data_IF_041303648934
#
_entry.id   IF_041303648934
#
_cell.length_a   1.000
_cell.length_b   1.000
_cell.length_c   1.000
_cell.angle_alpha   90.00
_cell.angle_beta   90.00
_cell.angle_gamma   90.00
#
_symmetry.space_group_name_H-M   'P 1'
#
loop_
_entity.id
_entity.type
_entity.pdbx_description
1 polymer ?
#
# COMPACT_ATOMS: atom_id res chain seq x y z
N UNK A 1 -26.86 -35.05 38.96
CA UNK A 1 -25.77 -34.21 38.24
C UNK A 1 -24.69 -35.05 38.30
N UNK A 2 -23.65 -35.92 37.65
CA UNK A 2 -22.50 -36.27 37.76
C UNK A 2 -21.40 -35.47 37.77
N UNK A 3 -20.21 -34.89 38.59
CA UNK A 3 -18.82 -34.63 39.20
C UNK A 3 -18.42 -33.89 38.04
N UNK A 4 -18.23 -34.33 36.83
CA UNK A 4 -17.64 -33.75 35.41
C UNK A 4 -18.84 -32.56 34.94
N UNK A 5 -20.31 -33.41 34.71
CA UNK A 5 -21.06 -32.49 34.06
C UNK A 5 -21.36 -30.79 35.56
N UNK A 6 -21.39 -30.65 36.29
CA UNK A 6 -20.93 -29.48 37.19
C UNK A 6 -19.97 -28.37 36.66
N UNK A 7 -18.46 -29.22 36.30
CA UNK A 7 -17.43 -28.48 35.85
C UNK A 7 -17.42 -27.74 34.35
N UNK A 8 -18.20 -28.80 33.52
CA UNK A 8 -18.89 -28.24 31.62
C UNK A 8 -19.56 -27.38 32.15
N UNK A 9 -20.63 -27.08 33.27
CA UNK A 9 -21.93 -26.23 33.47
C UNK A 9 -20.87 -24.60 34.03
N UNK A 10 -19.95 -25.26 34.84
CA UNK A 10 -19.05 -23.94 35.10
C UNK A 10 -18.34 -22.91 33.97
N UNK A 11 -17.45 -23.66 33.02
CA UNK A 11 -16.81 -23.55 31.99
C UNK A 11 -17.95 -22.57 31.32
N UNK A 12 -18.80 -23.66 31.01
CA UNK A 12 -19.72 -22.65 29.52
C UNK A 12 -20.60 -21.12 30.42
N UNK A 13 -20.42 -21.16 31.43
CA UNK A 13 -21.09 -20.11 32.07
C UNK A 13 -20.04 -19.22 32.32
N UNK A 14 -19.13 -19.47 32.70
CA UNK A 14 -17.69 -18.71 32.74
C UNK A 14 -17.29 -18.18 31.29
N UNK A 15 -17.69 -19.02 30.39
CA UNK A 15 -17.32 -18.21 28.91
C UNK A 15 -18.19 -17.39 28.34
N UNK A 16 -19.83 -17.64 28.68
CA UNK A 16 -20.89 -16.51 28.51
C UNK A 16 -20.59 -15.30 29.27
N UNK A 17 -20.03 -15.26 30.39
CA UNK A 17 -19.96 -14.20 31.28
C UNK A 17 -18.80 -13.22 30.70
N UNK A 18 -17.67 -13.97 30.23
CA UNK A 18 -16.65 -13.45 29.20
C UNK A 18 -16.78 -12.99 27.94
N UNK A 19 -17.84 -13.19 27.21
CA UNK A 19 -18.29 -13.14 26.19
C UNK A 19 -19.25 -11.67 26.39
N UNK A 20 -20.22 -11.61 27.37
CA UNK A 20 -20.93 -10.44 27.68
C UNK A 20 -20.15 -9.72 28.05
N UNK A 21 -19.13 -9.75 28.99
CA UNK A 21 -17.93 -8.35 29.27
C UNK A 21 -17.39 -7.82 27.96
N UNK A 22 -16.74 -8.55 27.05
CA UNK A 22 -16.36 -8.82 25.69
C UNK A 22 -17.14 -7.51 25.01
N UNK A 23 -19.05 -8.12 24.91
CA UNK A 23 -19.80 -7.44 24.29
C UNK A 23 -19.92 -5.64 24.61
N UNK A 24 -20.18 -5.74 26.01
CA UNK A 24 -20.40 -4.66 26.87
C UNK A 24 -19.17 -3.24 26.88
N UNK A 25 -17.80 -4.16 27.04
CA UNK A 25 -16.74 -2.91 26.67
C UNK A 25 -16.60 -2.40 25.24
N UNK A 26 -16.99 -3.15 24.42
CA UNK A 26 -17.15 -2.27 23.15
C UNK A 26 -17.56 -1.02 23.46
N UNK A 27 -17.79 0.06 23.91
CA UNK A 27 -17.96 1.26 24.27
C UNK A 27 -17.32 2.19 23.02
N UNK A 28 -17.87 2.36 22.29
CA UNK A 28 -17.70 3.11 21.53
C UNK A 28 -16.77 4.72 22.14
N UNK A 29 -15.56 4.52 22.57
CA UNK A 29 -14.40 5.78 23.07
C UNK A 29 -14.63 6.80 21.78
N UNK A 30 -15.63 8.08 22.08
CA UNK A 30 -15.57 8.99 21.67
C UNK A 30 -14.02 9.73 21.15
N UNK A 31 -14.07 9.28 19.40
CA UNK A 31 -12.71 9.77 19.17
C UNK A 31 -12.35 11.24 19.07
N UNK A 32 -11.44 11.43 19.97
CA UNK A 32 -10.48 12.32 20.38
C UNK A 32 -9.57 12.89 18.79
N UNK A 33 -10.34 14.06 18.58
CA UNK A 33 -9.77 14.03 17.28
C UNK A 33 -8.22 14.82 17.49
N UNK A 34 -7.50 13.99 16.83
CA UNK A 34 -5.82 13.57 16.80
C UNK A 34 -5.70 14.56 15.17
N UNK A 35 -5.61 15.16 15.13
CA UNK A 35 -5.38 16.28 14.07
C UNK A 35 -4.10 16.31 13.49
N UNK A 36 -3.68 15.01 13.06
CA UNK A 36 -2.26 14.89 12.50
C UNK A 36 -1.29 13.48 12.37
N UNK A 37 -2.47 12.78 12.15
CA UNK A 37 -2.11 11.39 11.82
C UNK A 37 -2.95 10.19 11.07
N UNK A 38 -2.85 10.61 9.72
CA UNK A 38 -3.36 10.00 8.68
C UNK A 38 -3.89 8.47 9.14
N UNK A 39 -4.10 8.04 10.08
CA UNK A 39 -4.86 6.32 10.02
C UNK A 39 -5.65 6.21 9.73
N UNK A 40 -6.18 6.17 8.53
CA UNK A 40 -7.56 5.51 8.24
C UNK A 40 -7.42 4.14 7.73
N UNK A 41 -8.22 3.39 8.88
CA UNK A 41 -8.65 2.06 8.47
C UNK A 41 -8.70 1.95 7.17
N UNK A 42 -8.70 0.69 6.26
CA UNK A 42 -8.61 0.23 5.21
C UNK A 42 -10.56 0.14 4.86
N UNK A 43 -10.91 1.39 4.88
CA UNK A 43 -12.39 1.47 3.93
C UNK A 43 -11.95 1.55 2.66
N UNK A 44 -12.83 0.61 2.05
CA UNK A 44 -12.68 1.12 0.32
C UNK A 44 -13.10 2.39 -0.05
N UNK A 45 -11.84 3.87 0.17
CA UNK A 45 -12.26 5.15 -0.54
C UNK A 45 -12.07 4.36 -1.91
N UNK A 46 -12.95 4.52 -2.54
CA UNK A 46 -12.79 4.23 -3.84
C UNK A 46 -12.09 5.08 -4.76
N UNK A 47 -10.96 4.52 -5.42
CA UNK A 47 -9.75 4.65 -5.93
C UNK A 47 -10.02 5.85 -7.29
N UNK A 48 -10.97 6.06 -7.53
CA UNK A 48 -12.18 7.30 -8.04
C UNK A 48 -11.49 8.35 -7.78
N UNK A 49 -11.18 8.58 -6.62
CA UNK A 49 -11.25 9.67 -6.11
C UNK A 49 -9.62 10.51 -5.31
N UNK A 50 -8.44 9.48 -5.53
CA UNK A 50 -7.32 9.42 -5.27
C UNK A 50 -6.78 10.26 -6.79
N UNK A 51 -5.63 11.03 -6.04
CA UNK A 51 -4.88 12.02 -7.06
C UNK A 51 -3.67 11.06 -7.24
N UNK A 52 -2.84 11.32 -8.35
CA UNK A 52 -1.55 10.66 -8.55
C UNK A 52 -0.61 10.70 -7.40
N UNK A 53 -0.24 11.63 -6.63
CA UNK A 53 0.18 11.65 -5.50
C UNK A 53 0.31 11.17 -4.37
N UNK A 54 -1.34 10.64 -4.01
CA UNK A 54 -1.85 10.23 -2.95
C UNK A 54 -1.67 8.12 -3.09
N UNK A 55 -2.09 8.48 -4.61
CA UNK A 55 -1.51 7.21 -4.85
C UNK A 55 -0.50 6.46 -4.97
N UNK A 56 0.60 7.26 -5.28
CA UNK A 56 2.01 6.80 -5.31
C UNK A 56 2.61 6.27 -3.92
N UNK A 57 1.59 7.13 -2.57
CA UNK A 57 1.97 7.04 -1.37
C UNK A 57 1.01 6.06 -0.91
N UNK A 58 0.01 5.31 -1.34
CA UNK A 58 -0.77 4.12 -0.90
C UNK A 58 -0.05 3.13 -1.86
N UNK A 59 0.37 2.81 -2.86
CA UNK A 59 0.77 1.82 -3.83
C UNK A 59 2.00 1.86 -3.22
N UNK A 60 2.44 2.11 -2.16
CA UNK A 60 3.98 2.11 -1.68
C UNK A 60 5.51 2.73 -1.98
N UNK A 61 5.67 3.68 -2.94
CA UNK A 61 6.40 3.94 -4.04
C UNK A 61 7.18 4.57 -3.32
N UNK A 62 6.84 5.29 -2.28
CA UNK A 62 7.91 6.35 -1.70
C UNK A 62 9.17 5.64 -0.53
N UNK A 63 8.46 4.19 -0.09
CA UNK A 63 9.85 3.29 0.20
C UNK A 63 10.42 2.68 -0.29
N UNK A 64 10.93 2.65 -1.58
CA UNK A 64 12.18 2.09 -2.48
C UNK A 64 12.76 3.41 -2.55
N UNK A 65 11.83 4.38 -3.09
CA UNK A 65 12.10 5.94 -4.05
C UNK A 65 12.17 7.33 -3.36
N UNK A 66 11.56 7.04 -1.97
CA UNK A 66 11.99 8.12 -0.89
C UNK A 66 10.53 9.12 -0.91
N UNK A 67 10.63 9.36 0.20
CA UNK A 67 9.12 10.59 0.71
C UNK A 67 9.04 11.37 -0.73
N UNK A 68 10.48 12.23 -0.83
CA UNK A 68 9.89 13.26 -1.88
C UNK A 68 10.79 13.07 -3.06
N UNK A 69 10.44 11.61 -3.61
CA UNK A 69 10.70 10.38 -4.78
C UNK A 69 11.86 11.39 -5.14
N UNK A 70 13.21 11.51 -4.89
CA UNK A 70 14.48 12.20 -5.15
C UNK A 70 15.47 10.42 -5.36
N UNK A 71 15.11 9.17 -5.05
CA UNK A 71 15.47 8.30 -4.63
C UNK A 71 16.37 8.10 -3.63
N UNK A 72 16.18 6.91 -3.49
CA UNK A 72 16.94 6.27 -2.06
C UNK A 72 18.53 4.92 -2.45
N UNK A 73 19.32 4.14 -1.35
CA UNK A 73 20.08 3.28 -1.47
C UNK A 73 18.76 1.79 -2.38
N UNK A 74 17.41 1.85 -2.39
CA UNK A 74 16.76 1.06 -3.26
C UNK A 74 16.11 1.07 -4.20
N UNK A 75 16.30 2.26 -4.59
CA UNK A 75 15.44 2.49 -5.58
C UNK A 75 15.65 4.12 -6.67
N UNK A 76 16.08 4.24 -7.64
CA UNK A 76 16.32 5.38 -8.32
C UNK A 76 15.42 6.65 -7.81
N UNK A 77 15.77 7.92 -8.37
CA UNK A 77 14.65 9.08 -8.65
C UNK A 77 13.76 8.82 -9.64
N UNK A 78 12.74 9.06 -9.09
CA UNK A 78 11.25 9.65 -10.12
C UNK A 78 10.94 10.67 -10.39
N UNK A 79 12.37 11.86 -10.85
CA UNK A 79 11.69 13.49 -11.15
C UNK A 79 12.59 13.05 -12.24
N UNK A 80 12.11 14.23 -13.54
CA UNK A 80 12.73 13.98 -14.38
C UNK A 80 12.24 12.49 -15.98
N UNK A 81 11.14 11.67 -15.08
CA UNK A 81 10.81 10.72 -15.79
C UNK A 81 10.92 11.12 -17.31
N UNK A 82 10.05 12.23 -17.42
CA UNK A 82 9.99 12.59 -18.81
C UNK A 82 10.82 12.81 -19.94
N UNK A 83 11.88 12.87 -19.76
CA UNK A 83 13.45 12.45 -20.61
C UNK A 83 13.81 10.93 -20.80
N UNK A 84 13.34 10.74 -20.15
CA UNK A 84 12.75 8.58 -20.31
C UNK A 84 11.84 8.25 -21.00
N UNK A 85 10.75 8.82 -20.73
CA UNK A 85 9.52 7.87 -21.45
C UNK A 85 9.05 8.45 -22.58
N UNK A 86 9.14 7.86 -23.16
CA UNK A 86 8.67 8.22 -24.65
C UNK A 86 6.72 8.69 -24.66
N UNK A 87 6.72 8.02 -24.02
CA UNK A 87 5.16 7.90 -23.70
C UNK A 87 4.14 7.60 -22.39
N UNK A 88 3.09 8.18 -21.59
CA UNK A 88 2.19 7.82 -20.96
C UNK A 88 2.13 6.05 -20.60
N UNK A 89 1.92 5.77 -21.89
CA UNK A 89 1.42 4.40 -21.92
C UNK A 89 2.78 3.42 -21.79
N UNK A 90 3.58 3.71 -22.18
CA UNK A 90 4.69 2.96 -21.85
C UNK A 90 5.27 2.85 -20.39
N UNK A 91 4.79 4.06 -19.97
CA UNK A 91 4.91 4.04 -17.98
C UNK A 91 3.89 3.42 -17.63
N UNK A 92 3.41 3.05 -17.86
CA UNK A 92 2.14 2.69 -17.12
C UNK A 92 2.21 1.21 -17.38
N UNK A 93 2.69 0.77 -18.77
CA UNK A 93 3.26 -0.85 -19.18
C UNK A 93 4.01 -1.37 -18.37
N UNK A 94 5.40 -0.55 -18.02
CA UNK A 94 6.53 -0.72 -17.16
C UNK A 94 5.74 -0.80 -15.78
N UNK A 95 5.26 -0.05 -15.14
CA UNK A 95 4.39 0.04 -13.66
C UNK A 95 3.33 -1.80 -13.87
N UNK A 96 2.84 -2.12 -14.87
CA UNK A 96 2.06 -3.30 -14.79
C UNK A 96 3.03 -4.94 -15.09
N UNK A 97 4.16 -4.10 -15.59
CA UNK A 97 5.30 -5.44 -15.92
C UNK A 97 6.51 -5.12 -15.77
N UNK A 98 6.71 -4.64 -14.76
CA UNK A 98 8.69 -4.37 -15.09
C UNK A 98 9.89 -5.25 -15.49
N UNK A 99 9.26 -6.41 -15.64
CA UNK A 99 10.34 -7.28 -15.66
C UNK A 99 10.21 -7.40 -17.32
N UNK A 100 9.70 -6.99 -18.14
CA UNK A 100 9.47 -6.84 -19.79
C UNK A 100 10.58 -6.43 -20.18
N UNK A 101 11.14 -4.88 -19.78
CA UNK A 101 11.63 -4.07 -19.54
C UNK A 101 13.37 -4.31 -19.30
N UNK A 102 13.24 -4.79 -18.23
CA UNK A 102 14.86 -5.38 -17.59
C UNK A 102 16.29 -5.40 -18.87
N UNK A 103 15.49 -6.09 -20.08
CA UNK A 103 17.04 -6.18 -21.20
C UNK A 103 17.59 -5.00 -21.80
N UNK A 104 16.88 -3.50 -21.44
CA UNK A 104 17.27 -2.76 -21.94
C UNK A 104 18.55 -1.77 -21.21
N UNK A 105 19.93 -1.53 -21.29
CA UNK A 105 20.52 -1.09 -21.22
C UNK A 105 20.62 -0.52 -19.85
N UNK A 106 19.55 0.81 -20.04
CA UNK A 106 19.16 1.56 -18.85
C UNK A 106 18.62 0.76 -17.33
N UNK A 107 17.98 -0.34 -17.82
CA UNK A 107 17.70 -1.66 -16.78
C UNK A 107 18.37 -1.92 -16.36
N UNK A 108 19.12 -2.70 -17.15
CA UNK A 108 20.98 -3.45 -16.57
C UNK A 108 21.34 -2.41 -15.90
N UNK A 109 21.61 -1.21 -16.37
CA UNK A 109 22.55 0.02 -14.94
C UNK A 109 21.98 -0.09 -14.06
N UNK A 110 20.06 -0.08 -13.83
CA UNK A 110 19.33 -0.17 -12.17
C UNK A 110 19.87 -1.32 -11.43
N UNK A 111 19.75 -2.52 -12.36
CA UNK A 111 19.64 -3.62 -11.70
C UNK A 111 21.16 -3.72 -11.30
N UNK A 112 22.54 -3.17 -11.75
CA UNK A 112 23.64 -3.49 -11.47
C UNK A 112 23.91 -2.47 -10.03
N UNK A 113 22.99 -1.11 -9.91
CA UNK A 113 23.11 0.01 -8.84
C UNK A 113 22.57 -0.51 -7.70
N UNK A 114 21.40 -1.12 -7.83
CA UNK A 114 20.23 -1.06 -7.03
C UNK A 114 20.02 -3.24 -6.51
N UNK A 115 21.11 -3.89 -6.53
CA UNK A 115 21.07 -5.00 -6.65
C UNK A 115 20.05 -6.10 -5.84
N UNK A 116 19.49 -5.35 -4.63
CA UNK A 116 18.23 -5.85 -3.87
C UNK A 116 17.12 -4.71 -4.19
N UNK A 117 17.08 -4.15 -5.03
CA UNK A 117 15.79 -3.19 -5.18
C UNK A 117 14.77 -4.13 -6.73
N UNK A 118 13.96 -4.42 -6.21
CA UNK A 118 13.00 -5.16 -7.03
C UNK A 118 11.67 -4.42 -7.00
N UNK A 119 11.80 -3.81 -8.26
CA UNK A 119 10.17 -2.77 -8.55
C UNK A 119 9.07 -3.77 -8.36
N UNK A 120 8.10 -3.82 -7.83
CA UNK A 120 6.72 -4.72 -8.07
C UNK A 120 6.11 -4.59 -9.55
N UNK A 121 5.58 -5.56 -9.74
CA UNK A 121 4.46 -5.28 -10.33
C UNK A 121 3.28 -4.93 -10.23
N UNK A 122 2.75 -3.66 -10.95
CA UNK A 122 0.99 -3.49 -10.25
C UNK A 122 0.28 -3.97 -11.26
N UNK A 123 0.53 -5.00 -12.45
CA UNK A 123 -0.54 -5.51 -13.09
C UNK A 123 -1.94 -5.67 -13.07
N UNK A 124 -2.24 -5.74 -11.26
CA UNK A 124 -3.78 -6.32 -10.73
C UNK A 124 -4.09 -5.26 -10.27
N UNK A 125 -3.78 -3.98 -10.47
CA UNK A 125 -4.58 -2.46 -10.11
C UNK A 125 -5.13 -2.22 -11.60
N UNK A 126 -5.98 -1.29 -11.17
CA UNK A 126 -6.84 -0.22 -12.19
C UNK A 126 -5.78 0.37 -12.97
N UNK A 127 -6.26 0.21 -14.22
CA UNK A 127 -5.57 0.71 -15.07
C UNK A 127 -5.87 3.04 -14.87
N UNK A 128 -6.62 3.00 -14.65
CA UNK A 128 -7.14 4.23 -14.88
C UNK A 128 -6.25 4.89 -13.51
N UNK A 129 -5.66 3.95 -11.95
CA UNK A 129 -4.92 4.96 -11.23
C UNK A 129 -3.54 4.48 -11.30
N UNK A 130 -2.97 3.50 -12.29
CA UNK A 130 -1.88 3.92 -12.63
C UNK A 130 -1.61 4.90 -14.07
N UNK A 131 -2.68 5.18 -14.37
CA UNK A 131 -2.62 6.49 -15.28
C UNK A 131 -2.48 7.46 -14.63
N UNK A 132 -2.99 7.81 -13.54
CA UNK A 132 -2.68 9.12 -12.81
C UNK A 132 -1.02 9.13 -12.06
N UNK A 133 -1.34 8.06 -11.69
CA UNK A 133 0.33 7.65 -11.16
C UNK A 133 1.33 8.42 -12.30
N UNK A 134 1.34 7.67 -13.66
CA UNK A 134 2.15 7.93 -14.43
C UNK A 134 1.77 9.55 -14.93
N UNK A 135 0.57 10.22 -14.69
CA UNK A 135 0.55 11.40 -15.36
C UNK A 135 1.07 12.55 -14.41
N UNK A 136 1.11 11.77 -13.20
CA UNK A 136 1.65 13.07 -11.82
C UNK A 136 3.39 12.63 -12.25
N UNK A 137 3.69 11.55 -12.34
CA UNK A 137 5.72 11.11 -12.41
C UNK A 137 6.00 11.97 -13.27
N UNK A 138 5.28 11.67 -14.76
CA UNK A 138 5.57 12.93 -15.61
C UNK A 138 5.64 14.07 -15.73
N UNK A 139 4.68 14.92 -14.52
CA UNK A 139 5.38 16.17 -14.29
C UNK A 139 6.37 16.57 -13.42
N UNK A 140 7.14 15.71 -13.04
CA UNK A 140 8.11 16.00 -11.98
C UNK A 140 9.35 16.14 -12.75
#
# INVERSE_FOLDING_TARGET
MTKPQIWVAAFLLLFIVLFMIGRLTKEDEPMKDFSGMNNSPMGQQSSAELTGDKLIQSFGCTNCHGADLAGTNMGPSLKGLKEFWSSRDNLINYLRNPNSFMDSDRFKGYKAKYPNGIMPSYGNKDVKDLGKIADYLLTL
#
